data_IF_168923482242
#
_entry.id   IF_168923482242
#
_cell.length_a   1.000
_cell.length_b   1.000
_cell.length_c   1.000
_cell.angle_alpha   90.00
_cell.angle_beta   90.00
_cell.angle_gamma   90.00
#
_symmetry.space_group_name_H-M   'P 1'
#
loop_
_entity.id
_entity.type
_entity.pdbx_description
1 polymer ?
#
# COMPACT_ATOMS: atom_id res chain seq x y z
N UNK A 1 -7.09 -43.46 -16.50
CA UNK A 1 -6.17 -42.79 -15.50
C UNK A 1 -7.03 -41.93 -14.25
N UNK A 2 -7.72 -42.49 -13.52
CA UNK A 2 -8.51 -41.27 -12.70
C UNK A 2 -7.85 -40.59 -11.96
N UNK A 3 -8.50 -39.06 -12.04
CA UNK A 3 -8.23 -37.66 -11.40
C UNK A 3 -8.45 -38.12 -9.81
N UNK A 4 -7.25 -38.15 -9.08
CA UNK A 4 -7.86 -38.01 -7.45
C UNK A 4 -7.34 -36.71 -7.59
N UNK A 5 -8.79 -36.16 -7.57
CA UNK A 5 -9.01 -34.77 -6.51
C UNK A 5 -8.44 -34.73 -5.22
N UNK A 6 -7.41 -34.30 -4.57
CA UNK A 6 -7.64 -34.32 -2.83
C UNK A 6 -7.96 -33.71 -2.63
N UNK A 7 -9.67 -33.70 -1.89
CA UNK A 7 -10.14 -32.80 -1.31
C UNK A 7 -9.35 -32.36 -0.09
N UNK A 8 -8.91 -31.60 -0.10
CA UNK A 8 -7.78 -30.82 1.27
C UNK A 8 -8.76 -30.61 2.20
N UNK A 9 -8.76 -31.40 3.44
CA UNK A 9 -10.02 -30.90 5.17
C UNK A 9 -9.29 -30.31 5.55
N UNK A 10 -9.39 -29.66 6.84
CA UNK A 10 -8.69 -29.17 7.84
C UNK A 10 -8.30 -30.52 8.67
N UNK A 11 -7.35 -30.68 9.63
CA UNK A 11 -7.01 -31.39 10.72
C UNK A 11 -8.43 -31.59 11.97
N UNK A 12 -9.40 -32.15 11.62
CA UNK A 12 -10.37 -32.21 12.77
C UNK A 12 -11.96 -31.62 12.44
N UNK A 13 -11.74 -31.11 10.76
CA UNK A 13 -12.85 -30.02 10.57
C UNK A 13 -13.13 -30.74 8.91
N UNK A 14 -14.22 -32.00 9.06
CA UNK A 14 -14.54 -32.38 8.01
C UNK A 14 -15.29 -31.59 7.14
N UNK A 15 -16.06 -30.61 7.61
CA UNK A 15 -17.22 -29.44 7.06
C UNK A 15 -16.57 -28.43 6.47
N UNK A 16 -16.33 -28.36 5.03
CA UNK A 16 -16.28 -26.71 4.69
C UNK A 16 -17.80 -26.07 4.96
N UNK A 17 -17.73 -25.21 5.89
CA UNK A 17 -18.98 -24.04 6.14
C UNK A 17 -18.58 -23.21 5.29
N UNK A 18 -20.12 -22.38 4.86
CA UNK A 18 -20.04 -21.33 4.05
C UNK A 18 -19.36 -20.17 4.67
N UNK A 19 -18.97 -20.17 5.70
CA UNK A 19 -18.54 -19.54 6.66
C UNK A 19 -16.86 -19.64 6.37
N UNK A 20 -16.72 -20.53 5.80
CA UNK A 20 -14.78 -21.13 6.00
C UNK A 20 -13.87 -19.80 4.54
N UNK A 21 -14.67 -19.50 3.70
CA UNK A 21 -14.85 -18.89 2.73
C UNK A 21 -14.99 -17.03 2.91
N UNK A 22 -13.79 -16.63 3.89
CA UNK A 22 -14.15 -15.04 4.34
C UNK A 22 -13.40 -13.89 3.38
N UNK A 23 -12.59 -14.42 2.36
CA UNK A 23 -12.53 -13.38 1.33
C UNK A 23 -12.09 -14.12 -0.17
N UNK A 24 -13.03 -13.31 -1.16
CA UNK A 24 -13.48 -14.08 -2.62
C UNK A 24 -12.34 -13.14 -3.53
N UNK A 25 -11.12 -13.91 -4.52
CA UNK A 25 -10.78 -13.27 -5.98
C UNK A 25 -11.33 -13.92 -6.76
N UNK A 26 -11.61 -13.64 -8.42
CA UNK A 26 -12.13 -14.42 -9.08
C UNK A 26 -10.86 -14.26 -9.97
N UNK A 27 -10.80 -15.60 -10.74
CA UNK A 27 -9.96 -16.14 -11.55
C UNK A 27 -10.51 -16.14 -12.85
N UNK A 28 -10.52 -15.66 -14.01
CA UNK A 28 -11.69 -16.24 -14.91
C UNK A 28 -12.80 -16.93 -14.41
N UNK A 29 -13.32 -18.52 -14.30
CA UNK A 29 -13.93 -19.05 -13.79
C UNK A 29 -14.03 -19.13 -12.29
N UNK A 30 -13.10 -18.94 -11.51
CA UNK A 30 -12.04 -19.28 -10.48
C UNK A 30 -12.72 -18.25 -9.33
N UNK A 31 -13.04 -18.73 -8.33
CA UNK A 31 -13.32 -18.37 -6.82
C UNK A 31 -12.01 -18.57 -6.17
N UNK A 32 -11.40 -17.44 -5.39
CA UNK A 32 -10.37 -18.16 -4.48
C UNK A 32 -10.64 -17.67 -3.31
N UNK A 33 -11.00 -18.75 -2.49
CA UNK A 33 -11.49 -18.61 -0.71
C UNK A 33 -10.22 -18.34 -0.17
N UNK A 34 -9.85 -17.35 1.14
CA UNK A 34 -9.20 -17.66 2.38
C UNK A 34 -9.86 -18.22 3.85
N UNK A 35 -9.52 -19.02 4.74
CA UNK A 35 -9.57 -19.25 5.94
C UNK A 35 -9.36 -17.92 6.47
N UNK A 36 -7.91 -17.30 6.41
CA UNK A 36 -7.57 -16.29 7.82
C UNK A 36 -7.50 -15.01 7.08
N UNK A 37 -9.27 -14.71 6.62
CA UNK A 37 -9.87 -13.26 6.63
C UNK A 37 -11.20 -13.56 7.49
N UNK A 38 -11.33 -12.50 8.44
CA UNK A 38 -11.96 -11.92 9.12
C UNK A 38 -12.99 -11.11 8.55
N UNK A 39 -12.93 -10.65 7.46
CA UNK A 39 -14.23 -9.89 6.42
C UNK A 39 -13.91 -10.36 5.09
N UNK A 40 -15.03 -9.87 4.62
CA UNK A 40 -15.58 -10.22 2.70
C UNK A 40 -14.69 -8.79 2.32
N UNK A 41 -13.77 -8.86 1.67
CA UNK A 41 -13.88 -6.96 0.96
C UNK A 41 -14.52 -6.93 -0.05
N UNK A 42 -15.50 -6.06 -0.23
CA UNK A 42 -16.59 -5.74 -1.57
C UNK A 42 -15.80 -5.75 -2.65
N UNK A 43 -16.67 -6.72 -3.41
CA UNK A 43 -15.90 -7.25 -4.68
C UNK A 43 -17.04 -7.08 -5.73
N UNK A 44 -16.67 -6.27 -6.84
CA UNK A 44 -17.01 -6.37 -8.14
C UNK A 44 -16.58 -7.03 -9.51
N UNK A 45 -17.45 -7.25 -10.07
CA UNK A 45 -17.04 -8.25 -11.30
C UNK A 45 -17.05 -7.41 -12.56
N UNK A 46 -17.98 -6.55 -12.67
CA UNK A 46 -18.03 -4.84 -13.84
C UNK A 46 -17.04 -4.68 -13.85
N UNK A 47 -16.93 -3.42 -15.44
CA UNK A 47 -15.83 -2.40 -14.88
C UNK A 47 -15.79 -1.31 -14.00
N UNK A 48 -15.20 -1.33 -13.39
CA UNK A 48 -14.98 -0.60 -12.10
C UNK A 48 -14.71 0.93 -12.52
N UNK A 49 -15.36 2.09 -13.02
CA UNK A 49 -14.63 3.36 -12.83
C UNK A 49 -13.70 3.54 -11.45
N UNK A 50 -12.46 3.73 -11.54
CA UNK A 50 -11.68 4.06 -10.43
C UNK A 50 -11.67 5.76 -10.22
N UNK A 51 -11.52 6.32 -9.23
CA UNK A 51 -12.24 7.62 -8.61
C UNK A 51 -10.99 7.88 -7.28
N UNK A 52 -10.01 9.09 -7.55
CA UNK A 52 -9.98 9.49 -6.34
C UNK A 52 -11.32 10.21 -5.40
N UNK A 53 -10.93 9.80 -3.94
CA UNK A 53 -11.72 9.91 -2.82
C UNK A 53 -10.84 10.77 -1.90
N UNK A 54 -12.26 11.70 -1.26
CA UNK A 54 -11.48 12.58 -0.26
C UNK A 54 -10.28 12.39 0.26
N UNK A 55 -9.70 11.28 0.33
CA UNK A 55 -8.57 10.87 1.16
C UNK A 55 -7.54 10.77 0.17
N UNK A 56 -7.38 11.21 -0.90
CA UNK A 56 -6.48 10.82 -2.33
C UNK A 56 -6.57 9.47 -2.58
N UNK A 57 -7.23 8.57 -2.33
CA UNK A 57 -7.13 6.99 -2.59
C UNK A 57 -8.62 6.78 -3.48
N UNK A 58 -8.65 5.21 -3.76
CA UNK A 58 -9.24 4.83 -4.95
C UNK A 58 -10.28 4.37 -3.91
N UNK A 59 -10.29 4.66 -2.54
CA UNK A 59 -11.25 3.65 -1.98
C UNK A 59 -10.82 1.84 -1.56
N UNK A 60 -11.71 1.49 -2.24
CA UNK A 60 -11.82 0.15 -2.20
C UNK A 60 -11.18 -0.57 -3.08
N UNK A 61 -10.67 0.17 -3.95
CA UNK A 61 -10.43 -0.02 -5.48
C UNK A 61 -8.55 0.08 -5.31
N UNK A 62 -8.60 0.57 -4.44
CA UNK A 62 -7.03 1.01 -3.85
C UNK A 62 -6.00 -0.04 -3.38
N UNK A 63 -5.10 -0.23 -3.97
CA UNK A 63 -4.60 -1.76 -3.85
C UNK A 63 -3.76 -1.73 -2.65
N UNK A 64 -3.13 -0.31 -2.09
CA UNK A 64 -2.69 -0.54 -0.92
C UNK A 64 -3.53 -0.63 0.49
N UNK A 65 -5.16 -0.86 0.32
CA UNK A 65 -5.66 -1.06 1.19
C UNK A 65 -7.05 -2.04 1.69
N UNK A 66 -6.85 -2.93 0.65
CA UNK A 66 -7.13 -4.15 0.67
C UNK A 66 -6.84 -5.59 0.10
N UNK A 67 -6.75 -6.96 0.34
CA UNK A 67 -6.26 -7.65 -0.02
C UNK A 67 -5.72 -7.82 -1.76
N UNK A 68 -4.56 -7.75 -1.96
CA UNK A 68 -4.16 -8.45 -2.93
C UNK A 68 -4.18 -9.71 -4.00
N UNK A 69 -4.78 -10.02 -5.01
CA UNK A 69 -4.17 -10.94 -5.49
C UNK A 69 -3.12 -11.20 -6.17
N UNK A 70 -2.55 -12.31 -6.27
CA UNK A 70 -1.23 -12.81 -6.47
C UNK A 70 -0.86 -12.57 -8.00
N UNK A 71 0.01 -11.50 -8.40
CA UNK A 71 -0.07 -11.36 -9.64
C UNK A 71 1.71 -11.63 -9.86
N UNK A 72 2.33 -12.83 -11.24
CA UNK A 72 3.85 -12.84 -11.43
C UNK A 72 4.65 -11.42 -10.80
N UNK A 73 4.55 -10.51 -11.85
CA UNK A 73 5.12 -9.32 -12.20
C UNK A 73 4.51 -8.72 -10.87
N UNK A 74 4.12 -8.90 -10.04
CA UNK A 74 3.63 -7.63 -8.29
C UNK A 74 3.53 -8.67 -7.48
N UNK A 75 4.27 -9.58 -7.64
CA UNK A 75 4.00 -11.05 -6.29
C UNK A 75 3.93 -9.64 -4.50
N UNK A 76 5.14 -8.96 -4.69
CA UNK A 76 4.90 -7.93 -3.45
C UNK A 76 3.70 -7.70 -3.29
N UNK A 77 2.65 -7.46 -4.11
CA UNK A 77 1.62 -6.28 -3.39
C UNK A 77 0.94 -7.62 -2.44
N UNK A 78 1.09 -8.80 -2.65
CA UNK A 78 0.14 -9.48 -1.71
C UNK A 78 0.60 -9.66 -0.01
N UNK A 79 2.08 -8.83 -0.03
CA UNK A 79 2.74 -9.09 1.26
C UNK A 79 2.81 -7.47 1.34
N UNK A 80 1.56 -5.88 0.91
CA UNK A 80 1.86 -5.10 1.34
C UNK A 80 0.96 -5.42 3.16
N UNK A 81 1.94 -4.32 3.88
CA UNK A 81 1.47 -4.56 5.21
C UNK A 81 0.22 -3.82 5.36
N UNK A 82 -0.82 -4.68 6.51
CA UNK A 82 -2.40 -4.84 6.86
C UNK A 82 -2.34 -2.76 7.70
N UNK A 83 -3.27 -2.12 7.82
CA UNK A 83 -3.75 -1.20 8.46
C UNK A 83 -3.61 -1.61 9.60
N UNK A 84 -4.50 -3.19 9.98
CA UNK A 84 -4.80 -2.90 11.65
C UNK A 84 -3.48 -3.86 12.23
N UNK A 85 -2.90 -4.31 11.39
CA UNK A 85 -1.72 -4.56 11.99
C UNK A 85 -0.29 -3.46 12.30
N UNK A 86 -0.90 -2.52 12.26
CA UNK A 86 0.06 -1.46 12.18
C UNK A 86 -0.02 -0.05 13.04
N UNK A 87 -0.90 -0.66 14.37
CA UNK A 87 -1.40 0.64 14.93
C UNK A 87 -0.17 1.13 16.00
N UNK A 88 0.24 0.38 16.21
CA UNK A 88 1.40 0.72 17.20
C UNK A 88 2.86 0.62 16.57
N UNK A 89 2.50 0.78 15.15
CA UNK A 89 4.39 0.80 14.40
C UNK A 89 4.76 2.05 14.04
N UNK A 90 5.86 2.64 13.92
CA UNK A 90 5.81 3.91 12.63
C UNK A 90 5.14 3.88 11.59
N UNK A 91 4.84 2.76 10.85
CA UNK A 91 4.06 2.69 9.54
C UNK A 91 3.00 3.07 9.44
N UNK A 92 2.51 2.95 11.01
CA UNK A 92 0.91 3.79 10.82
C UNK A 92 0.27 4.83 10.14
N UNK A 93 1.24 5.63 10.16
CA UNK A 93 1.22 6.90 9.12
C UNK A 93 0.70 6.92 7.92
N UNK A 94 1.55 5.69 7.22
CA UNK A 94 0.81 5.61 5.80
C UNK A 94 -0.26 5.17 5.63
N UNK A 95 -0.99 4.83 6.18
CA UNK A 95 -2.50 4.59 6.09
C UNK A 95 -3.74 5.88 6.87
N UNK A 96 -3.11 6.90 7.27
CA UNK A 96 -3.52 7.83 7.84
C UNK A 96 -4.02 8.92 6.62
N UNK A 97 -5.02 9.95 6.89
CA UNK A 97 -5.43 11.16 5.52
C UNK A 97 -4.47 12.39 6.07
N UNK A 98 -4.11 13.27 5.61
CA UNK A 98 -3.88 14.60 6.48
C UNK A 98 -4.82 15.28 6.28
N UNK A 99 -4.74 15.81 7.68
CA UNK A 99 -6.27 16.94 8.05
C UNK A 99 -5.96 18.03 8.37
N UNK A 100 -6.40 19.15 8.17
CA UNK A 100 -6.34 20.69 7.67
C UNK A 100 -5.47 21.16 8.61
N UNK A 101 -5.19 20.41 10.22
CA UNK A 101 -4.25 21.13 11.01
C UNK A 101 -2.91 21.04 10.79
N UNK A 102 -2.96 19.82 9.57
CA UNK A 102 -1.60 19.44 8.96
C UNK A 102 -1.34 20.45 8.05
N UNK A 103 -1.92 21.36 7.41
CA UNK A 103 -1.64 22.47 6.54
C UNK A 103 -1.57 23.49 6.58
N UNK A 104 -0.46 23.93 6.31
CA UNK A 104 0.17 25.51 6.78
C UNK A 104 -0.02 26.44 6.24
N UNK A 105 -1.12 27.41 5.74
CA UNK A 105 -1.06 28.44 4.49
C UNK A 105 0.10 28.88 3.87
N UNK A 106 0.29 29.42 2.74
CA UNK A 106 1.57 30.05 2.68
C UNK A 106 1.12 31.54 2.78
N UNK A 107 2.07 32.54 3.65
CA UNK A 107 2.05 33.66 3.71
C UNK A 107 2.60 34.13 2.23
N UNK A 108 1.96 35.50 2.42
CA UNK A 108 2.36 36.10 1.11
C UNK A 108 1.80 35.64 0.06
N UNK A 109 1.13 34.88 -0.44
CA UNK A 109 0.58 34.41 -1.68
C UNK A 109 -0.52 35.00 -2.09
N UNK A 110 -0.44 35.41 -3.50
CA UNK A 110 -1.73 36.03 -3.74
C UNK A 110 -2.67 35.32 -4.28
N UNK A 111 -2.89 34.33 -4.39
CA UNK A 111 -3.82 33.21 -4.83
C UNK A 111 -4.23 32.24 -3.14
N UNK A 112 -5.22 32.74 -2.69
CA UNK A 112 -5.42 31.93 -1.82
C UNK A 112 -5.98 30.43 -1.46
N UNK A 113 -5.52 30.08 -0.48
CA UNK A 113 -5.57 28.38 -0.01
C UNK A 113 -4.67 27.63 -0.41
N UNK A 114 -3.38 28.38 -0.76
CA UNK A 114 -2.02 27.78 -0.86
C UNK A 114 -1.10 27.57 0.13
N UNK A 115 -0.72 26.00 0.58
CA UNK A 115 0.12 25.92 1.65
C UNK A 115 1.23 25.06 1.88
N UNK A 116 1.66 24.87 2.66
CA UNK A 116 2.77 24.01 3.17
C UNK A 116 2.16 22.66 3.95
N UNK A 117 2.78 21.49 3.67
CA UNK A 117 2.61 20.80 4.79
C UNK A 117 3.17 20.72 6.17
N UNK A 118 2.81 20.22 7.06
CA UNK A 118 3.24 21.02 8.10
C UNK A 118 4.67 20.36 8.87
N UNK A 119 5.50 20.99 9.72
CA UNK A 119 7.04 20.27 9.98
C UNK A 119 6.16 18.69 10.61
N UNK A 120 5.66 19.50 11.89
CA UNK A 120 4.98 17.95 12.92
C UNK A 120 4.61 16.63 12.12
N UNK A 121 4.01 16.60 10.79
CA UNK A 121 3.58 15.74 9.30
C UNK A 121 4.90 15.26 8.66
N UNK A 122 5.83 15.86 8.47
CA UNK A 122 6.86 15.68 8.21
C UNK A 122 7.99 14.87 9.43
N UNK A 123 8.24 15.48 10.41
CA UNK A 123 8.92 15.12 11.30
C UNK A 123 8.29 13.04 11.52
N UNK A 124 6.69 12.79 11.56
CA UNK A 124 6.59 11.58 11.75
C UNK A 124 6.83 10.61 10.40
N UNK A 125 7.09 11.49 9.54
CA UNK A 125 7.28 10.59 8.05
C UNK A 125 8.69 10.15 7.81
N UNK A 126 9.44 11.29 7.57
CA UNK A 126 10.56 11.42 7.07
C UNK A 126 11.62 9.85 7.64
N UNK A 127 11.73 9.96 9.05
CA UNK A 127 12.48 8.80 9.62
C UNK A 127 11.82 7.76 8.71
N UNK A 128 10.96 7.15 8.84
CA UNK A 128 10.57 5.85 8.24
C UNK A 128 10.67 5.90 6.46
N UNK A 129 10.72 7.09 5.92
CA UNK A 129 11.24 6.96 4.87
C UNK A 129 12.62 6.55 4.24
N UNK A 130 13.27 7.42 5.31
CA UNK A 130 14.50 7.40 5.59
C UNK A 130 15.37 5.91 5.63
N UNK A 131 14.61 5.19 6.89
CA UNK A 131 14.95 4.06 6.89
C UNK A 131 14.96 3.42 5.68
N UNK A 132 13.12 2.98 5.09
CA UNK A 132 13.22 2.59 3.55
C UNK A 132 14.28 2.57 2.65
N UNK A 133 14.62 3.90 2.20
CA UNK A 133 15.96 4.10 1.48
C UNK A 133 17.11 3.85 1.54
N UNK A 134 17.87 3.34 3.04
CA UNK A 134 18.69 3.11 3.36
C UNK A 134 18.60 1.51 3.74
N UNK A 135 17.48 0.57 4.16
CA UNK A 135 17.41 -0.52 3.75
C UNK A 135 17.37 -1.26 2.16
N UNK A 136 16.30 -0.42 1.45
CA UNK A 136 17.01 -0.52 -0.30
C UNK A 136 17.94 -0.25 -0.79
N UNK A 137 19.02 0.77 -0.52
CA UNK A 137 20.67 1.04 -1.06
C UNK A 137 21.27 -0.15 -0.11
N UNK A 138 20.91 -0.49 0.80
CA UNK A 138 21.57 -1.85 1.87
C UNK A 138 21.26 -3.45 0.88
N UNK A 139 20.29 -2.92 0.89
CA UNK A 139 19.70 -4.41 -0.26
C UNK A 139 20.44 -4.28 -1.36
N UNK A 140 20.63 -3.58 -2.92
CA UNK A 140 21.01 -3.12 -3.92
C UNK A 140 22.49 -3.15 -3.36
N UNK A 141 23.52 -2.58 -2.56
CA UNK A 141 25.05 -3.55 -2.48
C UNK A 141 25.30 -4.97 -2.17
N UNK A 142 24.15 -5.62 -1.96
CA UNK A 142 24.79 -7.17 -1.78
C UNK A 142 25.37 -7.60 -3.01
N UNK A 143 26.52 -8.47 -2.56
CA UNK A 143 27.56 -8.54 -3.52
C UNK A 143 26.45 -10.06 -4.85
N UNK A 144 25.33 -10.53 -3.81
CA UNK A 144 25.04 -11.33 -4.58
C UNK A 144 23.58 -11.08 -5.58
N UNK A 145 23.22 -9.76 -5.50
CA UNK A 145 22.16 -9.11 -5.95
C UNK A 145 22.39 -8.13 -7.24
N UNK A 146 21.91 -8.64 -8.09
CA UNK A 146 21.80 -8.02 -9.59
C UNK A 146 20.87 -6.67 -9.17
N UNK A 147 21.78 -5.56 -9.83
CA UNK A 147 20.85 -4.57 -9.92
C UNK A 147 19.50 -4.12 -9.90
N UNK A 148 18.71 -3.97 -9.38
CA UNK A 148 17.25 -4.32 -9.37
C UNK A 148 16.09 -2.69 -9.94
N UNK A 149 16.29 -2.61 -10.65
CA UNK A 149 15.88 -1.18 -11.97
C UNK A 149 14.57 -1.25 -10.92
N UNK A 150 13.44 -2.16 -10.67
CA UNK A 150 12.12 -1.67 -10.10
C UNK A 150 12.22 -0.97 -8.57
N UNK A 151 13.63 -1.58 -7.97
CA UNK A 151 13.55 -1.19 -6.53
C UNK A 151 14.02 0.31 -6.28
N UNK A 152 15.01 0.77 -7.45
CA UNK A 152 15.70 1.92 -7.43
C UNK A 152 14.63 2.84 -8.17
N UNK A 153 13.78 2.20 -9.41
CA UNK A 153 12.58 3.38 -9.42
C UNK A 153 11.48 3.68 -8.25
N UNK A 154 11.31 2.55 -7.41
CA UNK A 154 10.91 2.98 -6.44
C UNK A 154 11.21 4.01 -5.20
N UNK A 155 12.46 3.47 -5.21
CA UNK A 155 13.51 4.64 -4.11
C UNK A 155 13.31 6.02 -4.79
N UNK A 156 13.61 5.86 -6.32
CA UNK A 156 13.42 7.32 -6.84
C UNK A 156 12.17 7.88 -6.46
N UNK A 157 11.11 7.64 -7.02
CA UNK A 157 10.11 7.91 -6.50
C UNK A 157 8.91 8.29 -5.06
N UNK A 158 10.03 7.47 -4.62
CA UNK A 158 9.73 7.80 -2.82
C UNK A 158 10.83 9.05 -2.31
N UNK A 159 11.60 9.51 -2.69
CA UNK A 159 12.59 10.46 -2.51
C UNK A 159 11.72 11.72 -2.96
N UNK A 160 11.37 10.99 -4.08
CA UNK A 160 10.54 12.57 -5.01
C UNK A 160 9.10 13.28 -4.51
N UNK A 161 8.54 11.66 -3.83
CA UNK A 161 7.42 12.61 -3.29
C UNK A 161 7.61 13.01 -1.80
N UNK A 162 8.64 12.53 -1.16
CA UNK A 162 8.98 13.07 -0.13
C UNK A 162 9.65 14.82 0.25
N UNK A 163 10.26 14.53 -0.58
CA UNK A 163 10.85 16.50 -1.31
C UNK A 163 9.59 17.65 -1.36
N UNK A 164 8.57 16.82 -2.69
CA UNK A 164 7.82 17.54 -2.46
C UNK A 164 6.61 17.59 -1.60
N UNK A 165 6.67 16.76 -0.88
CA UNK A 165 5.70 16.35 0.36
C UNK A 165 6.55 17.94 1.52
N UNK A 166 7.55 18.25 1.09
CA UNK A 166 8.55 18.96 2.49
C UNK A 166 8.47 20.45 2.19
N UNK A 167 8.44 20.51 0.13
CA UNK A 167 8.93 22.00 -0.04
C UNK A 167 8.04 22.60 -1.38
N UNK A 168 6.86 21.76 -1.51
CA UNK A 168 6.03 21.94 -2.97
C UNK A 168 4.94 22.82 -1.50
N UNK A 169 4.55 23.87 -2.89
CA UNK A 169 3.35 24.67 -1.99
C UNK A 169 1.97 23.50 -2.51
N UNK A 170 0.72 23.53 -2.10
CA UNK A 170 -0.29 22.66 -2.46
C UNK A 170 -1.70 23.54 -1.96
N UNK A 171 -2.46 23.01 -2.90
CA UNK A 171 -4.02 23.39 -2.49
C UNK A 171 -4.44 21.72 -1.03
N UNK A 172 -4.91 22.02 0.21
CA UNK A 172 -4.71 21.05 0.78
C UNK A 172 -5.39 19.70 -0.08
N UNK A 173 -6.85 19.45 -1.01
CA UNK A 173 -6.85 18.26 -1.70
C UNK A 173 -5.02 17.94 -2.54
N UNK A 174 -4.61 18.46 -3.16
CA UNK A 174 -3.15 18.45 -3.33
C UNK A 174 -2.17 17.88 -2.51
N UNK A 175 -2.13 18.19 -1.38
CA UNK A 175 -1.49 17.83 -0.01
C UNK A 175 -1.92 16.22 0.39
N UNK A 176 -3.03 16.10 0.16
CA UNK A 176 -4.23 15.08 0.79
C UNK A 176 -3.51 13.47 -0.93
N UNK A 177 -3.43 14.18 -1.98
CA UNK A 177 -3.39 13.22 -2.59
C UNK A 177 -2.10 13.12 -3.17
N UNK A 178 -1.00 13.48 -2.89
CA UNK A 178 0.36 13.65 -2.98
C UNK A 178 0.93 12.51 -1.51
N UNK A 179 0.20 12.97 -0.51
CA UNK A 179 0.43 12.09 1.06
C UNK A 179 0.32 11.15 0.58
N UNK A 180 -0.68 10.54 -0.36
CA UNK A 180 -1.22 8.91 -0.59
C UNK A 180 -0.50 8.44 -1.56
N UNK A 181 -0.30 8.76 -2.68
CA UNK A 181 0.96 8.85 -3.49
C UNK A 181 2.55 8.40 -2.43
N UNK A 182 2.91 9.15 -1.62
CA UNK A 182 4.22 8.78 -0.80
C UNK A 182 3.95 7.93 0.04
N UNK A 183 2.43 7.23 0.71
CA UNK A 183 2.05 6.66 1.23
C UNK A 183 2.16 5.06 0.29
N UNK A 184 1.85 4.81 -0.80
CA UNK A 184 1.79 4.49 -1.93
C UNK A 184 3.17 3.57 -1.91
N UNK A 185 3.66 4.59 -2.74
CA UNK A 185 5.77 4.47 -2.67
C UNK A 185 5.96 3.80 -1.60
N UNK A 186 5.99 3.91 -0.11
CA UNK A 186 6.48 3.44 0.89
C UNK A 186 5.97 1.84 1.26
N UNK A 187 4.58 1.83 0.79
CA UNK A 187 4.41 0.33 0.86
C UNK A 187 4.32 -0.62 0.22
N UNK A 188 4.97 -0.05 -1.23
CA UNK A 188 5.55 -1.04 -2.48
C UNK A 188 6.61 -1.14 -2.22
N UNK A 189 7.55 -0.28 -1.52
CA UNK A 189 9.06 -0.23 -1.86
C UNK A 189 9.30 -1.60 -0.61
N UNK A 190 8.59 -1.08 0.92
CA UNK A 190 8.54 -1.87 2.05
C UNK A 190 8.03 -3.53 1.67
N UNK A 191 7.24 -3.93 0.78
CA UNK A 191 6.40 -5.54 0.54
C UNK A 191 7.42 -5.57 -0.42
N UNK A 192 8.14 -4.91 -1.28
CA UNK A 192 9.11 -5.77 -2.38
C UNK A 192 10.62 -5.94 -1.79
N UNK A 193 10.90 -5.62 -0.28
CA UNK A 193 11.92 -5.58 0.22
C UNK A 193 11.48 -6.99 0.90
N UNK A 194 10.35 -6.95 1.44
CA UNK A 194 10.34 -8.07 1.76
C UNK A 194 9.23 -9.55 1.29
N UNK A 195 9.50 -9.33 0.31
CA UNK A 195 8.70 -10.39 -0.80
C UNK A 195 10.20 -11.58 -0.49
N UNK A 196 9.85 -13.12 -0.11
CA UNK A 196 10.67 -14.32 -0.21
C UNK A 196 11.42 -14.03 -1.61
N UNK A 197 12.28 -14.65 -1.74
CA UNK A 197 12.88 -15.20 -3.16
C UNK A 197 12.46 -16.10 -3.63
N UNK A 198 11.58 -16.29 -4.64
CA UNK A 198 10.92 -17.19 -4.99
C UNK A 198 11.77 -18.19 -6.09
#
# INVERSE_FOLDING_TARGET
MENIMLEYTRPNDPEIKFSDAICMARVGKLIITTPNADYIPHLSFTPLKVQLRKDGRFGDKDYTTGPQRFHLNFAHSAVIRRRRDQEKTPWQIFWNTPKLNQFRPAKGSAFGGLGFCSSKLIDLVEPVVTILLCDIASYQNRAEVRFDYTLAGYATNLRQAMLRLKHNPYKFLDLVNDFAYLSRCALNSDAYLRQPLL
#
